data_IF_358878605783
#
_entry.id   IF_358878605783
#
_cell.length_a   1.000
_cell.length_b   1.000
_cell.length_c   1.000
_cell.angle_alpha   90.00
_cell.angle_beta   90.00
_cell.angle_gamma   90.00
#
_symmetry.space_group_name_H-M   'P 1'
#
loop_
_entity.id
_entity.type
_entity.pdbx_description
1 polymer ?
#
# COMPACT_ATOMS: atom_id res chain seq x y z
N UNK A 1 -1.35 32.98 19.45
CA UNK A 1 0.00 31.54 18.67
C UNK A 1 -1.71 30.39 18.14
N UNK A 2 -1.50 30.25 17.21
CA UNK A 2 -1.93 29.75 16.23
C UNK A 2 -1.83 28.17 16.55
N UNK A 3 -2.59 27.20 16.34
CA UNK A 3 -2.02 25.74 16.67
C UNK A 3 -1.51 25.47 15.51
N UNK A 4 -0.21 24.28 15.86
CA UNK A 4 0.41 23.54 14.66
C UNK A 4 -0.40 22.93 14.05
N UNK A 5 -0.03 23.45 12.54
CA UNK A 5 -1.08 22.55 11.67
C UNK A 5 -0.68 21.14 11.44
N UNK A 6 -1.57 20.48 11.99
CA UNK A 6 -1.65 19.07 11.89
C UNK A 6 -2.11 18.63 10.65
N UNK A 7 -1.64 19.43 9.24
CA UNK A 7 -1.83 19.34 8.06
C UNK A 7 -0.81 19.18 7.14
N UNK A 8 -0.76 17.77 7.38
CA UNK A 8 -0.29 16.68 6.40
C UNK A 8 1.24 17.55 5.46
N UNK A 9 2.19 17.97 6.07
CA UNK A 9 3.32 18.43 5.10
C UNK A 9 3.80 17.03 5.97
N UNK A 10 3.75 16.08 4.25
CA UNK A 10 4.64 15.07 4.17
C UNK A 10 6.04 15.30 4.03
N UNK A 11 6.99 15.22 4.49
CA UNK A 11 8.52 15.73 4.56
C UNK A 11 8.92 14.79 3.36
N UNK A 12 10.26 15.39 2.68
CA UNK A 12 10.88 15.07 0.96
C UNK A 12 10.87 13.53 1.46
N UNK A 13 11.40 13.33 3.11
CA UNK A 13 11.33 12.31 3.11
C UNK A 13 11.17 11.06 3.47
N UNK A 14 9.55 11.55 3.75
CA UNK A 14 8.17 10.80 4.17
C UNK A 14 7.87 10.38 2.44
N UNK A 15 7.98 11.21 1.49
CA UNK A 15 7.79 11.13 0.00
C UNK A 15 8.45 10.25 -0.60
N UNK A 16 9.60 10.48 -0.29
CA UNK A 16 10.83 8.96 -0.99
C UNK A 16 10.55 7.72 -0.07
N UNK A 17 10.27 7.70 0.67
CA UNK A 17 9.90 6.42 1.58
C UNK A 17 8.88 5.70 1.09
N UNK A 18 7.60 6.66 0.32
CA UNK A 18 6.31 6.38 0.44
C UNK A 18 6.87 5.32 -1.22
N UNK A 19 7.38 6.30 -1.85
CA UNK A 19 8.20 6.28 -3.66
C UNK A 19 8.67 4.85 -3.66
N UNK A 20 9.28 4.78 -2.71
CA UNK A 20 10.10 3.78 -2.49
C UNK A 20 9.57 1.98 -2.22
N UNK A 21 8.42 2.05 -1.07
CA UNK A 21 7.76 1.38 -0.61
C UNK A 21 6.70 1.20 -2.20
N UNK A 22 6.13 2.00 -2.78
CA UNK A 22 5.26 1.80 -3.77
C UNK A 22 5.85 1.09 -5.37
N UNK A 23 7.11 1.02 -5.39
CA UNK A 23 8.01 0.88 -6.22
C UNK A 23 8.27 -0.34 -6.26
N UNK A 24 8.66 -0.95 -5.07
CA UNK A 24 8.91 -2.59 -4.26
C UNK A 24 7.95 -3.13 -4.28
N UNK A 25 6.80 -2.43 -3.66
CA UNK A 25 5.15 -3.54 -3.83
C UNK A 25 4.87 -3.64 -4.92
N UNK A 26 4.94 -2.71 -5.80
CA UNK A 26 4.73 -2.58 -7.22
C UNK A 26 5.06 -4.00 -8.14
N UNK A 27 6.26 -3.52 -8.14
CA UNK A 27 7.39 -5.13 -8.10
C UNK A 27 6.99 -6.10 -8.23
N UNK A 28 6.69 -6.62 -6.57
CA UNK A 28 5.92 -7.99 -6.31
C UNK A 28 4.47 -8.50 -6.86
N UNK A 29 3.57 -7.11 -7.19
CA UNK A 29 2.57 -7.59 -7.71
C UNK A 29 2.87 -7.45 -9.20
N UNK A 30 3.67 -7.67 -9.86
CA UNK A 30 3.76 -7.43 -11.02
C UNK A 30 4.10 -9.01 -11.38
N UNK A 31 5.43 -9.43 -10.45
CA UNK A 31 5.63 -10.84 -10.95
C UNK A 31 4.88 -11.98 -10.27
N UNK A 32 3.95 -11.32 -9.70
CA UNK A 32 2.79 -12.49 -9.49
C UNK A 32 1.66 -12.54 -10.26
N UNK A 33 1.84 -11.80 -11.44
CA UNK A 33 0.34 -11.39 -12.67
C UNK A 33 1.25 -11.19 -13.71
N UNK A 34 1.59 -12.35 -14.49
CA UNK A 34 2.33 -12.31 -15.42
C UNK A 34 1.42 -11.49 -16.79
N UNK A 35 0.23 -11.62 -16.39
CA UNK A 35 -0.83 -11.59 -17.34
C UNK A 35 -1.38 -9.95 -17.19
N UNK A 36 -0.75 -9.29 -17.98
CA UNK A 36 -1.08 -7.67 -18.14
C UNK A 36 -2.32 -7.06 -18.40
N UNK A 37 -2.73 -6.46 -17.52
CA UNK A 37 -4.57 -6.17 -17.58
C UNK A 37 -4.32 -4.35 -16.88
N UNK A 38 -4.25 -3.51 -18.56
CA UNK A 38 -3.96 -2.15 -17.97
C UNK A 38 -4.51 -1.71 -16.59
N UNK A 39 -6.01 -1.98 -17.17
CA UNK A 39 -7.29 -1.60 -16.47
C UNK A 39 -7.13 -1.85 -14.44
N UNK A 40 -6.40 -3.07 -14.34
CA UNK A 40 -6.68 -3.68 -13.53
C UNK A 40 -5.03 -3.62 -12.77
N UNK A 41 -4.22 -2.53 -13.46
CA UNK A 41 -2.83 -2.68 -13.28
C UNK A 41 -3.06 -1.08 -12.43
N UNK A 42 -3.73 -0.47 -13.07
CA UNK A 42 -4.28 0.93 -12.63
C UNK A 42 -5.04 1.45 -10.98
N UNK A 43 -5.87 -0.20 -11.50
CA UNK A 43 -7.11 -0.06 -10.09
C UNK A 43 -6.08 -0.69 -8.71
N UNK A 44 -5.02 -1.61 -9.16
CA UNK A 44 -4.09 -1.97 -7.76
C UNK A 44 -2.94 -0.83 -7.51
N UNK A 45 -2.34 -0.22 -8.67
CA UNK A 45 -1.52 1.37 -8.42
C UNK A 45 -2.61 2.33 -7.43
N UNK A 46 -3.55 2.45 -7.69
CA UNK A 46 -3.95 3.29 -6.98
C UNK A 46 -5.11 2.83 -5.69
N UNK A 47 -5.06 1.47 -5.72
CA UNK A 47 -5.48 1.27 -4.05
C UNK A 47 -3.84 1.05 -2.98
N UNK A 48 -2.87 1.01 -3.69
CA UNK A 48 -1.35 0.75 -3.44
C UNK A 48 -1.16 1.96 -3.03
N UNK A 49 -0.97 3.16 -3.26
CA UNK A 49 -1.22 4.75 -3.33
C UNK A 49 -2.00 5.16 -2.27
N UNK A 50 -3.14 4.82 -2.41
CA UNK A 50 -3.88 4.90 -1.10
C UNK A 50 -3.75 4.11 0.10
N UNK A 51 -3.39 2.92 0.30
CA UNK A 51 -2.85 2.05 1.49
C UNK A 51 -1.68 2.66 1.78
N UNK A 52 -0.33 3.11 1.40
CA UNK A 52 0.70 3.69 1.96
C UNK A 52 -0.14 5.15 2.48
N UNK A 53 -0.49 6.03 1.56
CA UNK A 53 -0.55 6.94 1.98
C UNK A 53 -1.82 7.11 3.31
N UNK A 54 -2.40 6.06 3.79
CA UNK A 54 -3.17 5.99 4.77
C UNK A 54 -2.19 5.46 6.06
N UNK A 55 -1.36 4.67 5.78
CA UNK A 55 -0.59 4.71 6.27
C UNK A 55 0.96 5.11 7.43
N UNK A 56 1.55 6.07 6.29
CA UNK A 56 1.64 7.40 6.40
C UNK A 56 1.12 8.80 7.50
N UNK A 57 -0.48 8.39 7.21
CA UNK A 57 -1.30 9.51 7.73
C UNK A 57 -1.25 8.74 9.41
N UNK A 58 -1.29 7.52 9.50
CA UNK A 58 -1.59 6.80 11.11
C UNK A 58 0.15 7.47 11.53
N UNK A 59 1.14 7.54 10.82
CA UNK A 59 2.73 7.94 11.34
C UNK A 59 3.40 7.26 11.15
N UNK A 60 3.40 5.71 10.38
CA UNK A 60 4.21 4.95 9.49
C UNK A 60 5.16 5.83 8.42
N UNK A 61 6.25 6.05 8.99
CA UNK A 61 7.29 7.07 7.86
C UNK A 61 8.33 5.53 7.23
N UNK A 62 8.51 4.49 7.83
CA UNK A 62 9.65 3.41 7.48
C UNK A 62 9.10 3.02 6.53
N UNK A 63 10.09 3.10 5.39
CA UNK A 63 9.85 2.40 3.75
C UNK A 63 9.50 0.55 4.54
N UNK A 64 10.54 -0.12 5.28
CA UNK A 64 9.85 -1.45 5.43
C UNK A 64 8.45 -1.84 5.82
N UNK A 65 8.13 -1.03 6.89
CA UNK A 65 7.54 -1.09 7.46
C UNK A 65 6.06 -0.82 6.77
N UNK A 66 6.50 0.22 5.74
CA UNK A 66 4.89 0.68 4.92
C UNK A 66 5.29 -0.29 3.62
N UNK A 67 6.04 -1.08 3.16
CA UNK A 67 6.05 -1.93 2.33
C UNK A 67 5.00 -3.59 3.17
N UNK A 68 5.89 -3.92 4.42
CA UNK A 68 5.48 -4.89 4.91
C UNK A 68 3.91 -4.49 5.42
N UNK A 69 3.23 -3.63 5.93
CA UNK A 69 2.09 -3.51 6.51
C UNK A 69 1.10 -3.48 4.77
N UNK A 70 1.67 -2.83 4.11
CA UNK A 70 0.92 -2.65 2.60
C UNK A 70 0.80 -4.05 1.97
N UNK A 71 1.98 -5.13 1.84
CA UNK A 71 1.82 -6.31 1.29
C UNK A 71 0.63 -7.40 2.56
N UNK A 72 0.42 -7.26 3.66
CA UNK A 72 -0.18 -7.17 4.32
C UNK A 72 -1.66 -6.86 4.03
N UNK A 73 -1.63 -5.64 3.76
CA UNK A 73 -2.96 -5.49 3.57
C UNK A 73 -3.44 -5.72 2.12
N UNK A 74 -2.83 -5.28 0.96
CA UNK A 74 -3.53 -5.99 -0.57
C UNK A 74 -2.83 -7.49 -0.45
N UNK A 75 -4.27 -8.06 -0.23
CA UNK A 75 -3.95 -9.56 -1.11
C UNK A 75 -3.12 -9.87 -2.36
N UNK A 76 -1.81 -10.07 -2.64
CA UNK A 76 -1.49 -10.73 -3.67
C UNK A 76 -2.11 -12.02 -4.13
N UNK A 77 -2.86 -11.46 -4.80
CA UNK A 77 -4.17 -12.82 -5.43
C UNK A 77 -3.45 -13.63 -5.92
N UNK A 78 -3.54 -14.98 -4.82
CA UNK A 78 -3.10 -16.13 -4.92
C UNK A 78 -3.07 -16.93 -3.62
N UNK A 79 -3.44 -16.47 -2.29
CA UNK A 79 -3.91 -16.95 -1.14
C UNK A 79 -5.89 -16.55 -1.22
N UNK A 80 -6.33 -17.77 -1.91
CA UNK A 80 -7.39 -18.42 -1.54
C UNK A 80 -7.54 -19.11 -0.15
N UNK A 81 -7.00 -18.26 1.01
CA UNK A 81 -7.51 -18.93 1.89
C UNK A 81 -8.80 -19.51 2.33
N UNK A 82 -9.48 -20.45 2.58
CA UNK A 82 -11.12 -20.84 2.34
C UNK A 82 -11.99 -20.01 3.73
N UNK A 83 -12.89 -18.73 3.07
CA UNK A 83 -13.61 -18.18 4.27
C UNK A 83 -14.27 -20.11 4.87
N UNK A 84 -13.48 -20.88 5.69
CA UNK A 84 -14.38 -21.65 6.51
C UNK A 84 -15.78 -21.23 7.14
N UNK A 85 -16.43 -21.19 7.09
CA UNK A 85 -18.08 -21.31 7.92
C UNK A 85 -18.73 -20.12 8.01
N UNK A 86 -19.75 -20.07 7.50
CA UNK A 86 -20.90 -20.31 8.60
C UNK A 86 -22.19 -20.69 7.68
N UNK A 87 -22.03 -21.67 8.63
CA UNK A 87 -23.63 -23.02 8.62
C UNK A 87 -24.87 -22.01 8.96
N UNK A 88 -25.57 -22.32 8.55
CA UNK A 88 -26.84 -22.30 8.64
C UNK A 88 -28.32 -22.62 7.90
#
# INVERSE_FOLDING_TARGET
MSPPHARNDFSPELLDALSQAFNEVWAVIRAHHPLRDDSKDAERQSALSRTLIELASNGIADPAELRKRTLETLPLDGDVSPVVGDEV
#
